data_IF_804449937530
#
_entry.id   IF_804449937530
#
_cell.length_a   1.000
_cell.length_b   1.000
_cell.length_c   1.000
_cell.angle_alpha   90.00
_cell.angle_beta   90.00
_cell.angle_gamma   90.00
#
_symmetry.space_group_name_H-M   'P 1'
#
loop_
_entity.id
_entity.type
_entity.pdbx_description
1 polymer ?
#
# COMPACT_ATOMS: atom_id res chain seq x y z
N UNK A 1 -3.83 11.75 12.75
CA UNK A 1 -2.70 11.16 12.71
C UNK A 1 -1.98 10.80 14.08
N UNK A 2 -2.34 9.75 14.85
CA UNK A 2 -2.13 9.80 16.46
C UNK A 2 -0.14 9.57 16.19
N UNK A 3 0.42 10.81 16.42
CA UNK A 3 1.85 11.02 16.11
C UNK A 3 2.03 10.35 17.98
N UNK A 4 3.27 9.49 17.93
CA UNK A 4 3.94 9.32 18.62
C UNK A 4 4.85 9.93 19.38
N UNK A 5 5.28 11.24 18.83
CA UNK A 5 5.90 11.78 19.54
C UNK A 5 5.69 12.61 20.75
N UNK A 6 4.52 11.70 21.78
CA UNK A 6 4.46 12.41 23.11
C UNK A 6 4.33 11.47 23.81
N UNK A 7 4.45 10.26 23.35
CA UNK A 7 4.60 8.84 24.48
C UNK A 7 5.90 8.29 25.04
N UNK A 8 6.61 9.00 26.04
CA UNK A 8 8.16 8.26 26.72
C UNK A 8 8.21 6.80 26.64
N UNK A 9 6.82 6.54 26.56
CA UNK A 9 7.17 4.61 26.22
C UNK A 9 6.04 4.40 25.38
N UNK A 10 6.34 3.29 24.78
CA UNK A 10 6.16 2.69 23.81
C UNK A 10 5.01 1.51 24.42
N UNK A 11 3.82 1.84 24.13
CA UNK A 11 2.97 0.70 24.13
C UNK A 11 2.70 -0.76 23.88
N UNK A 12 3.86 -0.80 22.49
CA UNK A 12 4.01 -2.37 21.84
C UNK A 12 5.13 -3.04 22.10
N UNK A 13 5.07 -4.20 22.82
CA UNK A 13 6.14 -4.55 23.23
C UNK A 13 7.00 -5.77 21.74
N UNK A 14 6.15 -5.47 20.64
CA UNK A 14 6.69 -5.64 19.26
C UNK A 14 5.79 -4.81 18.04
N UNK A 15 6.26 -4.49 16.73
CA UNK A 15 5.40 -4.30 15.71
C UNK A 15 6.00 -4.93 14.32
N UNK A 16 4.86 -5.68 13.81
CA UNK A 16 4.69 -6.05 12.73
C UNK A 16 4.67 -4.92 11.37
N UNK A 17 5.48 -4.86 10.21
CA UNK A 17 5.38 -4.27 9.32
C UNK A 17 5.09 -4.89 8.01
N UNK A 18 4.53 -4.85 7.57
CA UNK A 18 3.70 -5.46 6.01
C UNK A 18 3.90 -4.62 4.94
N UNK A 19 4.97 -5.13 4.07
CA UNK A 19 4.74 -4.54 3.19
C UNK A 19 5.21 -2.48 3.21
N UNK A 20 5.61 -2.32 4.01
CA UNK A 20 5.66 -0.84 4.52
C UNK A 20 6.78 0.07 3.49
N UNK A 21 5.85 1.47 3.17
CA UNK A 21 6.11 2.27 2.05
C UNK A 21 6.62 3.43 2.57
N UNK A 22 7.99 3.29 3.76
CA UNK A 22 8.97 4.40 4.10
C UNK A 22 9.75 5.21 3.51
N UNK A 23 10.13 6.42 3.55
CA UNK A 23 11.60 6.64 2.90
C UNK A 23 12.03 7.79 3.29
N UNK A 24 13.55 7.72 4.12
CA UNK A 24 13.84 9.13 4.15
C UNK A 24 14.18 10.24 3.13
N UNK A 25 14.31 11.58 3.45
CA UNK A 25 14.05 12.70 2.90
C UNK A 25 15.68 12.50 1.96
N UNK A 26 16.66 11.89 2.17
CA UNK A 26 18.14 11.96 1.70
C UNK A 26 17.83 11.17 0.52
N UNK A 27 17.26 10.03 0.47
CA UNK A 27 16.62 9.04 -0.18
C UNK A 27 15.85 9.20 -1.50
N UNK A 28 14.81 10.18 -1.10
CA UNK A 28 13.71 10.70 -1.87
C UNK A 28 14.50 11.88 -3.10
N UNK A 29 15.40 12.88 -2.38
CA UNK A 29 16.54 13.73 -3.32
C UNK A 29 17.13 13.34 -4.32
N UNK A 30 17.68 11.74 -3.97
CA UNK A 30 18.43 11.30 -4.58
C UNK A 30 17.72 10.36 -5.55
N UNK A 31 16.63 9.81 -5.22
CA UNK A 31 15.88 8.72 -6.61
C UNK A 31 14.44 9.31 -6.92
N UNK A 32 14.19 10.64 -6.50
CA UNK A 32 12.90 11.38 -7.22
C UNK A 32 12.76 10.91 -8.70
N UNK A 33 13.61 11.50 -9.07
CA UNK A 33 13.59 11.29 -10.80
C UNK A 33 13.04 9.67 -11.05
N UNK A 34 13.74 8.57 -10.67
CA UNK A 34 13.58 7.33 -11.15
C UNK A 34 11.84 6.72 -10.19
N UNK A 35 11.68 7.70 -9.36
CA UNK A 35 10.49 7.32 -8.47
C UNK A 35 8.79 7.61 -8.72
N UNK A 36 9.14 9.24 -9.24
CA UNK A 36 7.71 9.83 -9.55
C UNK A 36 7.49 9.17 -11.10
N UNK A 37 7.63 8.53 -11.92
CA UNK A 37 6.81 7.92 -13.15
C UNK A 37 6.14 7.51 -12.25
N UNK A 38 6.51 6.42 -11.60
CA UNK A 38 5.49 5.07 -10.90
C UNK A 38 4.24 5.28 -9.72
N UNK A 39 4.85 6.68 -9.38
CA UNK A 39 3.57 7.92 -8.13
C UNK A 39 2.49 8.11 -9.38
N UNK A 40 3.14 8.91 -10.45
CA UNK A 40 2.67 9.31 -11.14
C UNK A 40 1.42 8.32 -12.16
N UNK A 41 2.22 7.57 -12.54
CA UNK A 41 1.30 6.05 -13.28
C UNK A 41 0.21 5.33 -12.51
N UNK A 42 0.49 4.86 -10.94
CA UNK A 42 -0.38 5.23 -10.25
C UNK A 42 -1.58 6.06 -9.64
N UNK A 43 -0.88 6.96 -10.11
CA UNK A 43 -2.41 7.80 -9.11
C UNK A 43 -2.96 8.22 -10.94
N UNK A 44 -2.57 8.49 -11.72
CA UNK A 44 -3.50 8.53 -13.37
C UNK A 44 -4.08 6.93 -13.64
N UNK A 45 -3.83 5.64 -13.01
CA UNK A 45 -4.88 4.52 -13.10
C UNK A 45 -6.04 4.91 -12.15
N UNK A 46 -5.38 5.28 -10.91
CA UNK A 46 -6.38 5.18 -9.79
C UNK A 46 -7.46 6.29 -10.18
N UNK A 47 -7.26 7.55 -11.11
CA UNK A 47 -8.18 9.10 -11.10
C UNK A 47 -9.13 8.11 -12.61
N UNK A 48 -8.65 7.00 -13.13
CA UNK A 48 -9.23 6.69 -14.84
C UNK A 48 -9.98 5.45 -14.46
N UNK A 49 -9.77 4.63 -13.46
CA UNK A 49 -10.93 3.38 -13.12
C UNK A 49 -12.03 4.08 -12.90
N UNK A 50 -12.86 3.01 -13.38
CA UNK A 50 -14.30 2.31 -13.16
C UNK A 50 -14.43 2.58 -11.93
N UNK A 51 -15.81 3.43 -11.05
CA UNK A 51 -15.98 3.67 -10.19
C UNK A 51 -17.39 3.31 -9.01
N UNK A 52 -18.16 2.87 -10.33
CA UNK A 52 -20.03 2.94 -9.80
C UNK A 52 -19.94 1.99 -10.85
N UNK A 53 -20.83 0.37 -10.11
CA UNK A 53 -21.59 -0.42 -10.84
C UNK A 53 -22.76 -1.01 -10.19
N UNK A 54 -23.56 -1.88 -11.03
CA UNK A 54 -24.81 -2.08 -11.23
C UNK A 54 -25.34 -2.79 -9.80
N UNK A 55 -24.24 -3.70 -9.45
CA UNK A 55 -24.45 -4.53 -8.17
C UNK A 55 -22.73 -5.13 -7.84
N UNK A 56 -22.53 -5.67 -6.69
CA UNK A 56 -21.02 -5.51 -6.03
C UNK A 56 -20.51 -6.95 -6.75
N UNK A 57 -21.66 -7.70 -7.70
CA UNK A 57 -21.04 -8.94 -8.44
C UNK A 57 -20.69 -8.50 -9.63
N UNK A 58 -20.98 -7.37 -10.12
CA UNK A 58 -20.81 -6.68 -11.21
C UNK A 58 -19.38 -6.55 -11.36
N UNK A 59 -18.85 -5.35 -9.95
CA UNK A 59 -17.61 -4.93 -9.20
C UNK A 59 -16.61 -6.05 -9.45
N UNK A 60 -17.08 -7.68 -8.54
CA UNK A 60 -16.34 -8.45 -8.15
C UNK A 60 -15.49 -9.07 -9.93
N UNK A 61 -16.71 -9.33 -10.95
CA UNK A 61 -16.07 -9.33 -12.38
C UNK A 61 -15.30 -8.33 -12.85
N UNK A 62 -15.46 -6.76 -12.57
CA UNK A 62 -14.49 -6.12 -12.92
C UNK A 62 -13.36 -6.44 -12.34
N UNK A 63 -13.11 -6.46 -10.92
CA UNK A 63 -11.82 -6.41 -10.24
C UNK A 63 -10.91 -7.50 -10.76
N UNK A 64 -11.67 -8.81 -10.81
CA UNK A 64 -10.49 -10.05 -11.06
C UNK A 64 -10.36 -10.14 -12.53
N UNK A 65 -10.79 -9.25 -13.68
CA UNK A 65 -10.30 -9.10 -14.60
C UNK A 65 -9.21 -8.06 -15.28
N UNK A 66 -9.11 -7.11 -13.95
CA UNK A 66 -8.20 -5.70 -13.89
C UNK A 66 -7.00 -6.06 -13.26
N UNK A 67 -5.63 -5.64 -13.75
CA UNK A 67 -4.45 -5.18 -12.33
C UNK A 67 -5.18 -3.75 -11.72
N UNK A 68 -4.73 -4.33 -10.34
CA UNK A 68 -3.63 -4.98 -9.48
C UNK A 68 -4.86 -6.58 -9.14
N UNK A 69 -5.74 -6.29 -8.92
CA UNK A 69 -6.68 -7.19 -7.94
C UNK A 69 -6.88 -8.71 -8.90
N UNK A 70 -6.79 -8.49 -10.05
CA UNK A 70 -6.61 -9.80 -11.08
C UNK A 70 -5.65 -11.35 -10.28
N UNK A 71 -4.44 -10.06 -9.64
CA UNK A 71 -3.46 -11.05 -9.10
C UNK A 71 -3.03 -11.39 -7.79
N UNK A 72 -4.13 -10.59 -7.70
CA UNK A 72 -4.48 -10.87 -5.91
C UNK A 72 -5.42 -12.33 -6.00
N UNK A 73 -5.01 -13.13 -4.50
CA UNK A 73 -6.05 -14.08 -4.02
C UNK A 73 -7.44 -14.06 -3.91
N UNK A 74 -8.26 -15.19 -4.98
CA UNK A 74 -9.39 -15.25 -4.88
C UNK A 74 -10.44 -15.31 -4.06
N UNK A 75 -10.40 -15.51 -3.03
CA UNK A 75 -10.85 -14.70 -1.41
C UNK A 75 -10.49 -13.31 -1.19
N UNK A 76 -9.18 -12.88 -1.40
CA UNK A 76 -9.23 -11.51 -0.60
C UNK A 76 -10.10 -10.53 -2.06
N UNK A 77 -10.07 -10.78 -3.13
CA UNK A 77 -11.01 -10.21 -4.36
C UNK A 77 -12.28 -10.23 -3.63
N UNK A 78 -12.94 -11.59 -3.48
CA UNK A 78 -14.26 -11.53 -3.20
C UNK A 78 -14.24 -10.88 -1.68
N UNK A 79 -13.51 -10.78 -0.76
CA UNK A 79 -13.73 -9.81 0.47
C UNK A 79 -13.42 -8.37 -0.12
N UNK A 80 -12.75 -7.27 -0.92
CA UNK A 80 -12.68 -6.32 -1.63
C UNK A 80 -14.35 -6.25 -2.10
N UNK A 81 -14.54 -6.80 -3.11
CA UNK A 81 -15.45 -6.60 -3.58
C UNK A 81 -16.80 -6.58 -2.68
N UNK A 82 -16.93 -7.41 -1.67
CA UNK A 82 -18.04 -7.42 -0.72
C UNK A 82 -17.67 -6.01 0.21
N UNK A 83 -16.92 -5.67 1.01
CA UNK A 83 -16.70 -4.98 2.05
C UNK A 83 -16.48 -3.76 1.86
N UNK A 84 -15.53 -3.48 0.33
CA UNK A 84 -14.80 -2.17 -0.13
C UNK A 84 -16.17 -1.05 -0.53
N UNK A 85 -17.24 -1.55 -1.16
CA UNK A 85 -18.39 -1.24 -1.74
C UNK A 85 -19.48 -0.90 -0.84
N UNK A 86 -20.09 0.72 -1.47
CA UNK A 86 -21.56 1.07 -0.54
C UNK A 86 -22.51 0.95 -1.61
N UNK A 87 -23.67 0.57 -1.46
CA UNK A 87 -24.99 1.25 -1.84
C UNK A 87 -24.96 2.91 -2.49
N UNK A 88 -25.51 2.78 -3.56
CA UNK A 88 -25.76 3.98 -3.77
C UNK A 88 -26.69 4.35 -4.63
N UNK A 89 -27.19 5.79 -5.45
CA UNK A 89 -28.06 5.72 -6.56
C UNK A 89 -27.27 6.60 -7.97
N UNK A 90 -27.65 6.00 -9.07
CA UNK A 90 -26.94 6.88 -10.27
C UNK A 90 -27.37 8.09 -10.71
N UNK A 91 -27.24 9.12 -11.83
CA UNK A 91 -27.75 9.95 -12.22
C UNK A 91 -29.21 9.42 -12.84
N UNK A 92 -29.47 8.71 -13.00
CA UNK A 92 -30.97 7.97 -13.01
C UNK A 92 -31.48 7.76 -12.17
N UNK A 93 -31.29 7.85 -11.12
CA UNK A 93 -31.69 7.34 -9.38
C UNK A 93 -32.34 5.31 -9.45
N UNK A 94 -31.51 4.77 -10.48
CA UNK A 94 -31.13 3.58 -10.37
C UNK A 94 -29.89 3.32 -9.06
N UNK A 95 -30.33 2.27 -8.95
CA UNK A 95 -29.72 1.47 -7.72
C UNK A 95 -28.36 0.76 -8.36
N UNK A 96 -27.10 1.75 -7.57
CA UNK A 96 -25.80 0.62 -7.78
C UNK A 96 -24.80 0.56 -6.66
N UNK A 97 -23.88 0.33 -6.99
CA UNK A 97 -22.85 0.45 -5.57
C UNK A 97 -21.88 1.08 -6.25
N UNK A 98 -20.96 1.85 -4.79
CA UNK A 98 -19.89 2.65 -5.48
C UNK A 98 -18.52 2.52 -4.57
N UNK A 99 -17.34 2.77 -4.65
CA UNK A 99 -16.47 2.61 -3.48
C UNK A 99 -16.59 3.06 -2.00
N UNK A 100 -16.44 2.52 -1.36
CA UNK A 100 -16.21 3.37 -0.19
C UNK A 100 -15.18 4.53 0.15
N UNK A 101 -14.11 4.26 -0.35
CA UNK A 101 -13.18 5.41 -0.23
C UNK A 101 -12.67 5.94 -1.81
N UNK A 102 -13.27 7.11 -1.96
CA UNK A 102 -13.35 8.01 -3.24
C UNK A 102 -12.13 8.10 -3.82
N UNK A 103 -12.35 7.91 -5.04
CA UNK A 103 -10.94 8.18 -6.11
C UNK A 103 -9.87 9.57 -5.58
N UNK A 104 -10.59 10.49 -5.30
CA UNK A 104 -9.53 11.70 -4.74
C UNK A 104 -8.69 11.13 -3.88
N UNK A 105 -9.10 10.69 -2.98
CA UNK A 105 -8.25 10.09 -1.53
C UNK A 105 -7.88 9.06 -1.63
N UNK A 106 -8.06 8.20 -2.50
CA UNK A 106 -7.10 7.07 -2.59
C UNK A 106 -6.03 7.68 -3.92
N UNK A 107 -5.85 8.34 -4.93
CA UNK A 107 -4.98 9.19 -5.86
C UNK A 107 -3.94 10.04 -4.73
N UNK A 108 -4.72 10.72 -3.07
CA UNK A 108 -3.95 11.56 -2.33
C UNK A 108 -2.96 10.83 -2.01
N UNK A 109 -2.87 9.55 -1.89
CA UNK A 109 -2.28 7.99 -0.61
C UNK A 109 -1.11 8.06 -1.64
N UNK A 110 -0.88 8.57 -3.07
CA UNK A 110 0.00 8.39 -3.84
C UNK A 110 0.64 10.05 -4.84
N UNK A 111 0.10 10.95 -4.27
CA UNK A 111 0.65 12.48 -4.24
C UNK A 111 2.08 12.66 -3.56
N UNK A 112 2.82 13.35 -3.89
CA UNK A 112 4.15 14.05 -3.62
C UNK A 112 4.60 14.48 -2.18
N UNK A 113 3.54 14.94 -1.17
CA UNK A 113 3.56 15.22 0.10
C UNK A 113 4.01 13.48 1.32
N UNK A 114 5.68 13.30 0.44
CA UNK A 114 6.01 12.64 1.18
C UNK A 114 6.77 12.44 2.77
N UNK A 115 6.16 13.83 3.04
CA UNK A 115 6.81 14.11 4.30
C UNK A 115 6.49 13.41 5.76
N UNK A 116 5.06 12.53 5.82
CA UNK A 116 4.87 11.38 6.51
C UNK A 116 5.48 10.14 6.28
N UNK A 117 6.13 9.83 5.42
CA UNK A 117 6.81 8.96 5.04
C UNK A 117 8.30 9.21 5.14
N UNK A 118 8.88 10.25 5.23
CA UNK A 118 9.87 10.85 6.14
C UNK A 118 10.15 10.88 7.20
N UNK A 119 9.00 11.12 8.31
CA UNK A 119 8.88 11.22 9.22
C UNK A 119 8.64 9.69 9.97
N UNK A 120 8.01 8.99 9.21
CA UNK A 120 7.91 7.38 9.73
C UNK A 120 9.39 6.66 9.36
N UNK A 121 9.93 7.07 8.38
CA UNK A 121 11.52 6.12 7.87
C UNK A 121 11.91 7.13 9.32
N UNK A 122 12.60 8.09 9.68
CA UNK A 122 13.53 8.25 11.02
C UNK A 122 13.00 7.75 11.99
N UNK A 123 11.19 7.83 12.32
CA UNK A 123 11.30 7.36 13.69
C UNK A 123 10.87 5.58 13.52
N UNK A 124 11.48 5.20 12.93
CA UNK A 124 11.48 3.32 12.56
C UNK A 124 13.21 3.89 13.36
N UNK A 125 14.32 4.46 12.87
CA UNK A 125 14.93 4.20 13.25
C UNK A 125 15.23 4.44 15.16
N UNK A 126 14.47 5.70 15.51
CA UNK A 126 14.51 5.39 17.07
C UNK A 126 13.57 4.31 17.48
N UNK A 127 12.26 3.28 16.65
CA UNK A 127 11.68 2.59 17.51
C UNK A 127 12.67 1.34 17.61
N UNK A 128 13.48 1.19 16.33
CA UNK A 128 13.92 -0.14 16.17
C UNK A 128 15.05 -0.47 17.33
N UNK A 129 15.54 0.86 18.09
CA UNK A 129 16.31 0.34 19.04
C UNK A 129 15.50 -0.07 20.97
N UNK A 130 14.48 0.35 20.62
CA UNK A 130 13.46 -0.02 22.02
C UNK A 130 12.70 -1.28 21.83
N UNK A 131 11.84 -1.36 20.73
CA UNK A 131 10.82 -2.51 20.30
C UNK A 131 11.43 -3.03 19.17
N UNK A 132 11.81 -4.74 19.36
CA UNK A 132 11.57 -5.90 18.23
C UNK A 132 10.58 -5.24 17.06
N UNK A 133 11.60 -5.17 16.03
CA UNK A 133 10.55 -4.60 14.64
C UNK A 133 10.89 -5.89 13.76
N UNK A 134 9.76 -6.61 12.97
CA UNK A 134 9.54 -7.40 12.16
C UNK A 134 9.68 -6.67 10.98
N UNK A 135 9.82 -6.60 9.63
CA UNK A 135 9.73 -6.48 8.21
C UNK A 135 9.16 -7.39 7.56
N UNK A 136 7.61 -7.60 7.09
CA UNK A 136 7.67 -8.79 5.89
C UNK A 136 7.54 -8.08 4.37
N UNK A 137 8.02 -8.66 3.79
CA UNK A 137 7.85 -7.66 2.38
C UNK A 137 7.93 -9.17 1.58
N UNK A 138 7.51 -8.63 0.02
CA UNK A 138 7.41 -9.88 -1.11
C UNK A 138 8.63 -9.73 -1.70
N UNK A 139 9.16 -10.70 -2.15
CA UNK A 139 10.17 -11.20 -2.91
C UNK A 139 9.88 -10.95 -4.84
N UNK A 140 8.60 -11.06 -4.88
CA UNK A 140 8.14 -10.79 -5.87
C UNK A 140 7.27 -9.90 -6.31
N UNK A 141 7.57 -8.55 -6.59
CA UNK A 141 7.25 -7.61 -6.13
C UNK A 141 5.59 -7.18 -7.29
N UNK A 142 4.46 -8.19 -6.12
CA UNK A 142 3.16 -7.93 -7.28
C UNK A 142 2.63 -6.52 -7.17
N UNK A 143 2.42 -5.35 -8.12
CA UNK A 143 2.39 -3.97 -8.44
C UNK A 143 3.87 -3.21 -7.42
N UNK A 144 4.29 -4.18 -6.64
CA UNK A 144 5.58 -2.99 -6.05
C UNK A 144 6.97 -3.61 -7.04
N UNK A 145 6.50 -4.25 -8.03
CA UNK A 145 7.58 -4.07 -9.37
C UNK A 145 8.11 -2.92 -10.04
N UNK A 146 6.84 -2.36 -9.95
CA UNK A 146 6.83 -0.83 -9.67
C UNK A 146 7.28 0.61 -8.75
N UNK A 147 7.40 -0.34 -7.52
CA UNK A 147 8.08 0.15 -6.63
C UNK A 147 9.29 -0.08 -6.61
N UNK A 148 10.07 1.24 -6.46
CA UNK A 148 11.39 1.21 -6.98
C UNK A 148 12.57 0.37 -5.61
N UNK A 149 13.25 -0.20 -5.88
CA UNK A 149 13.57 -0.82 -4.79
C UNK A 149 14.06 -0.37 -3.71
N UNK A 150 15.02 0.95 -4.22
CA UNK A 150 15.26 1.81 -3.41
C UNK A 150 14.01 2.12 -2.04
N UNK A 151 12.76 2.19 -2.13
CA UNK A 151 12.11 2.52 -1.17
C UNK A 151 11.68 1.42 0.04
N UNK A 152 12.28 -0.22 -0.75
CA UNK A 152 11.91 -1.48 0.20
C UNK A 152 13.89 -1.22 0.93
N UNK A 153 14.59 -0.81 0.36
CA UNK A 153 15.98 -1.19 1.07
C UNK A 153 16.69 0.20 1.49
N UNK A 154 15.49 1.39 1.51
CA UNK A 154 14.96 2.43 2.65
C UNK A 154 14.89 1.81 3.95
N UNK A 155 13.94 1.45 4.15
CA UNK A 155 13.42 0.51 5.22
C UNK A 155 14.19 -0.63 5.90
N UNK A 156 14.62 -1.04 5.18
CA UNK A 156 15.76 -2.05 5.84
C UNK A 156 17.46 -1.96 5.83
N UNK A 157 17.99 -0.17 5.66
CA UNK A 157 18.97 -0.05 5.82
C UNK A 157 19.28 0.40 7.07
N UNK A 158 20.64 -0.53 7.53
CA UNK A 158 21.52 -0.17 8.86
C UNK A 158 22.33 0.81 8.84
N UNK A 159 22.33 1.16 7.67
CA UNK A 159 23.64 2.08 8.23
C UNK A 159 22.86 3.47 8.35
N UNK A 160 21.38 3.44 8.34
CA UNK A 160 20.54 4.87 9.00
C UNK A 160 19.73 4.67 10.31
N UNK A 161 20.78 3.61 11.08
CA UNK A 161 19.89 3.65 12.26
C UNK A 161 18.84 2.15 12.50
N UNK A 162 18.51 1.39 11.48
CA UNK A 162 16.99 1.08 11.55
C UNK A 162 17.35 -0.70 11.91
N UNK A 163 17.53 -0.96 13.11
CA UNK A 163 18.04 -2.17 13.71
C UNK A 163 16.89 -3.02 13.79
N UNK A 164 16.34 -3.78 13.02
CA UNK A 164 15.24 -4.81 12.61
C UNK A 164 15.66 -5.86 13.45
N UNK A 165 14.88 -6.66 14.09
CA UNK A 165 15.06 -7.91 14.71
C UNK A 165 14.80 -8.99 13.70
N UNK A 166 13.54 -9.02 12.82
CA UNK A 166 13.71 -9.69 11.34
C UNK A 166 13.13 -9.29 10.07
N UNK A 167 13.30 -9.84 8.76
CA UNK A 167 12.89 -9.17 7.70
C UNK A 167 12.68 -10.53 6.56
N UNK A 168 11.31 -10.69 6.79
CA UNK A 168 10.38 -11.64 6.33
C UNK A 168 10.72 -11.21 4.89
N UNK A 169 10.63 -12.19 3.83
CA UNK A 169 10.63 -12.71 2.42
C UNK A 169 9.62 -13.56 2.05
N UNK A 170 8.62 -12.89 1.33
CA UNK A 170 7.45 -13.77 0.41
C UNK A 170 7.17 -14.36 -0.67
N UNK A 171 7.27 -15.63 -1.04
CA UNK A 171 7.20 -15.17 -2.66
C UNK A 171 5.79 -15.27 -2.93
N UNK A 172 4.87 -14.66 -3.49
CA UNK A 172 3.45 -14.86 -4.38
C UNK A 172 3.24 -15.99 -4.60
N UNK A 173 2.73 -16.75 -4.51
CA UNK A 173 2.04 -18.41 -4.55
C UNK A 173 1.91 -18.07 -6.25
N UNK A 174 2.01 -18.64 -7.30
CA UNK A 174 1.81 -18.80 -8.50
C UNK A 174 0.38 -19.12 -8.30
N UNK A 175 -0.90 -18.16 -9.00
CA UNK A 175 -2.18 -18.90 -9.42
C UNK A 175 -1.44 -20.42 -10.50
N UNK A 176 -1.83 -21.48 -9.92
CA UNK A 176 -1.93 -22.44 -10.52
C UNK A 176 -3.47 -22.12 -11.09
N UNK A 177 -3.04 -21.98 -12.74
CA UNK A 177 -4.39 -22.18 -13.24
C UNK A 177 -4.90 -23.57 -13.28
N UNK A 178 -5.75 -23.75 -12.82
CA UNK A 178 -6.79 -25.01 -12.75
C UNK A 178 -7.29 -24.77 -14.24
N UNK A 179 -6.90 -25.94 -14.98
CA UNK A 179 -7.44 -25.98 -16.35
C UNK A 179 -8.72 -26.36 -16.77
#
# INVERSE_FOLDING_TARGET
MLSTRHSDKCPYNTLILAGPSMMDENTWKTSHEEIQPAFDMVTNAIKHRWDVWTSKKAAHKYFIARFPWNSWGPRIVAFFSEHALRSSKDKDDKACVVRKCPMIHEAEAFQIDLKHTWDAAEQLSNLARRVPILVARGKQLSLNARRPQVIHDCVVDKTKGRVLTSVIMFTMARKEREK
#
